data_IF_577069463253
#
_entry.id   IF_577069463253
#
_cell.length_a   1.000
_cell.length_b   1.000
_cell.length_c   1.000
_cell.angle_alpha   90.00
_cell.angle_beta   90.00
_cell.angle_gamma   90.00
#
_symmetry.space_group_name_H-M   'P 1'
#
loop_
_entity.id
_entity.type
_entity.pdbx_description
1 polymer ?
#
# COMPACT_ATOMS: atom_id res chain seq x y z
N UNK A 1 23.70 -30.23 -23.01
CA UNK A 1 22.92 -29.07 -22.39
C UNK A 1 22.13 -27.87 -23.83
N UNK A 2 20.53 -28.60 -23.87
CA UNK A 2 20.30 -27.93 -25.13
C UNK A 2 20.18 -26.27 -25.07
N UNK A 3 19.86 -25.75 -25.79
CA UNK A 3 20.31 -24.23 -25.91
C UNK A 3 19.27 -23.64 -25.28
N UNK A 4 17.99 -24.36 -24.95
CA UNK A 4 16.99 -23.87 -24.44
C UNK A 4 16.77 -23.96 -22.63
N UNK A 5 17.57 -25.00 -21.98
CA UNK A 5 18.08 -25.11 -20.91
C UNK A 5 19.21 -24.40 -20.12
N UNK A 6 20.35 -23.73 -20.99
CA UNK A 6 20.89 -22.38 -20.72
C UNK A 6 19.85 -21.31 -21.00
N UNK A 7 19.20 -20.88 -22.07
CA UNK A 7 18.50 -19.92 -21.92
C UNK A 7 17.56 -19.60 -20.50
N UNK A 8 17.08 -20.98 -20.24
CA UNK A 8 16.00 -21.19 -19.19
C UNK A 8 17.08 -20.55 -17.82
N UNK A 9 18.03 -20.78 -17.61
CA UNK A 9 19.04 -20.92 -16.65
C UNK A 9 19.24 -19.17 -16.57
N UNK A 10 19.58 -18.67 -17.95
CA UNK A 10 19.96 -17.50 -17.88
C UNK A 10 18.98 -16.47 -18.18
N UNK A 11 17.53 -16.87 -18.36
CA UNK A 11 16.40 -16.01 -17.81
C UNK A 11 16.22 -16.26 -16.06
N UNK A 12 16.16 -17.48 -15.86
CA UNK A 12 16.48 -17.24 -14.30
C UNK A 12 17.09 -16.63 -13.34
N UNK A 13 18.63 -16.28 -14.07
CA UNK A 13 19.49 -15.76 -13.44
C UNK A 13 19.35 -13.99 -13.74
N UNK A 14 18.78 -13.96 -14.51
CA UNK A 14 18.46 -12.36 -15.19
C UNK A 14 17.18 -12.20 -14.23
N UNK A 15 16.14 -12.43 -14.01
CA UNK A 15 14.90 -12.62 -12.90
C UNK A 15 15.14 -12.94 -11.74
N UNK A 16 16.00 -13.27 -11.19
CA UNK A 16 16.73 -13.53 -9.68
C UNK A 16 17.63 -11.80 -9.71
N UNK A 17 19.02 -11.91 -10.58
CA UNK A 17 18.82 -10.38 -10.35
C UNK A 17 18.03 -8.95 -10.77
N UNK A 18 16.59 -8.94 -11.28
CA UNK A 18 15.96 -8.14 -11.63
C UNK A 18 15.48 -8.13 -9.93
N UNK A 19 14.83 -9.00 -9.52
CA UNK A 19 13.91 -9.42 -8.40
C UNK A 19 14.80 -8.68 -7.21
N UNK A 20 16.29 -8.94 -7.44
CA UNK A 20 17.22 -8.41 -6.36
C UNK A 20 17.13 -6.63 -6.35
N UNK A 21 16.90 -6.68 -7.32
CA UNK A 21 17.36 -5.27 -7.76
C UNK A 21 16.14 -3.85 -7.14
N UNK A 22 15.29 -4.51 -7.93
CA UNK A 22 13.92 -4.00 -7.49
C UNK A 22 13.63 -3.65 -5.81
N UNK A 23 13.89 -5.50 -5.10
CA UNK A 23 14.06 -5.11 -3.83
C UNK A 23 15.16 -3.82 -2.96
N UNK A 24 15.72 -3.12 -3.65
CA UNK A 24 17.12 -2.63 -3.36
C UNK A 24 16.72 -1.23 -3.75
N UNK A 25 15.62 -0.76 -4.33
CA UNK A 25 15.14 0.32 -4.54
C UNK A 25 14.38 1.17 -3.41
N UNK A 26 13.16 0.54 -2.94
CA UNK A 26 12.70 0.86 -1.42
C UNK A 26 13.18 0.76 0.00
N UNK A 27 14.66 0.36 -0.12
CA UNK A 27 14.64 -0.40 0.99
C UNK A 27 15.91 1.20 1.41
N UNK A 28 16.62 1.81 0.60
CA UNK A 28 17.79 2.77 1.24
C UNK A 28 17.66 3.65 2.18
N UNK A 29 16.27 4.55 1.97
CA UNK A 29 16.05 5.32 3.12
C UNK A 29 15.98 4.02 4.32
N UNK A 30 15.12 3.25 4.30
CA UNK A 30 15.00 2.07 5.40
C UNK A 30 16.31 1.69 6.27
N UNK A 31 17.33 0.75 4.99
CA UNK A 31 18.51 0.55 5.30
C UNK A 31 19.22 1.86 6.23
N UNK A 32 19.29 3.09 5.91
CA UNK A 32 19.89 4.15 6.36
C UNK A 32 19.46 4.35 7.17
N UNK A 33 18.24 4.28 7.80
CA UNK A 33 17.54 4.64 8.70
C UNK A 33 17.65 4.00 10.24
N UNK A 34 17.42 2.51 9.33
CA UNK A 34 18.26 0.99 10.22
C UNK A 34 19.77 1.12 10.76
N UNK A 35 20.49 1.12 10.03
CA UNK A 35 21.67 1.24 10.13
C UNK A 35 22.36 2.57 10.78
N UNK A 36 22.12 3.86 11.08
CA UNK A 36 22.06 5.29 11.01
C UNK A 36 23.19 5.01 12.49
N UNK A 37 22.71 4.18 13.35
CA UNK A 37 23.18 3.96 14.38
C UNK A 37 25.06 3.34 14.54
N UNK A 38 24.80 2.51 13.52
CA UNK A 38 25.89 1.80 13.36
C UNK A 38 27.22 2.66 12.33
N UNK A 39 26.55 3.43 11.38
CA UNK A 39 27.87 3.86 10.66
C UNK A 39 28.43 5.21 11.75
N UNK A 40 29.95 5.25 10.97
CA UNK A 40 31.12 6.19 11.41
C UNK A 40 30.35 7.55 10.94
N UNK A 41 31.18 7.90 11.61
CA UNK A 41 31.45 9.80 11.39
C UNK A 41 31.23 10.14 9.97
N UNK A 42 32.02 9.76 8.99
CA UNK A 42 32.26 9.57 7.79
C UNK A 42 31.28 9.10 6.99
N UNK A 43 30.69 7.89 7.19
CA UNK A 43 29.62 7.35 6.86
C UNK A 43 27.87 7.60 6.44
N UNK A 44 27.74 8.30 8.06
CA UNK A 44 26.77 9.52 8.33
C UNK A 44 27.14 10.75 7.34
N UNK A 45 27.95 11.28 7.22
CA UNK A 45 27.96 12.54 6.05
C UNK A 45 27.36 11.89 4.79
N UNK A 46 28.13 11.36 4.49
CA UNK A 46 27.18 10.49 3.04
C UNK A 46 25.60 9.87 3.18
N UNK A 47 25.28 9.35 4.24
CA UNK A 47 23.91 8.94 4.63
C UNK A 47 23.15 10.04 4.63
N UNK A 48 23.86 11.21 5.39
CA UNK A 48 22.48 12.37 5.03
C UNK A 48 22.45 13.23 3.76
N UNK A 49 23.81 13.58 2.80
CA UNK A 49 23.42 13.80 1.56
C UNK A 49 22.66 13.15 0.92
N UNK A 50 22.72 11.82 0.75
CA UNK A 50 21.97 11.06 0.08
C UNK A 50 20.17 11.06 0.64
N UNK A 51 20.09 11.72 1.92
CA UNK A 51 18.85 11.76 2.22
C UNK A 51 18.48 13.23 2.28
N UNK A 52 19.05 13.83 2.16
CA UNK A 52 18.98 15.45 1.83
C UNK A 52 18.72 15.89 0.32
N UNK A 53 19.50 15.38 -0.43
CA UNK A 53 19.82 15.66 -1.69
C UNK A 53 20.25 14.54 -2.77
N UNK A 54 18.89 13.83 -2.90
CA UNK A 54 19.29 12.77 -3.54
C UNK A 54 19.29 12.50 -5.04
N UNK A 55 18.98 14.25 -5.38
CA UNK A 55 18.96 14.00 -6.77
C UNK A 55 20.20 14.37 -7.20
N UNK A 56 21.06 15.09 -6.75
CA UNK A 56 22.37 15.87 -6.70
C UNK A 56 23.13 14.35 -6.82
N UNK A 57 23.14 13.31 -5.55
CA UNK A 57 23.79 12.26 -5.33
C UNK A 57 23.73 11.40 -6.36
N UNK A 58 22.61 11.28 -7.26
CA UNK A 58 22.33 10.37 -8.23
C UNK A 58 22.98 10.61 -9.66
N UNK A 59 24.01 11.72 -9.56
CA UNK A 59 24.60 12.23 -10.32
C UNK A 59 26.33 12.20 -10.52
N UNK A 60 26.64 11.70 -9.15
CA UNK A 60 28.19 11.16 -8.57
C UNK A 60 28.38 10.37 -8.77
N UNK A 61 30.16 9.99 -9.20
CA UNK A 61 31.16 9.03 -8.93
C UNK A 61 31.20 8.88 -7.58
N UNK A 62 31.42 7.51 -6.89
CA UNK A 62 32.14 7.54 -5.43
C UNK A 62 33.05 8.16 -4.97
N UNK A 63 33.76 8.79 -5.78
CA UNK A 63 34.75 9.95 -5.65
C UNK A 63 34.14 11.30 -5.72
N UNK A 64 33.54 11.71 -6.46
CA UNK A 64 32.65 12.92 -6.34
C UNK A 64 31.96 12.86 -5.37
N UNK A 65 30.95 11.89 -4.81
CA UNK A 65 30.35 11.99 -3.43
C UNK A 65 30.88 12.07 -2.43
N UNK A 66 31.98 10.95 -2.45
CA UNK A 66 33.49 11.16 -1.26
C UNK A 66 33.98 13.03 -1.26
N UNK A 67 33.91 13.28 -2.47
CA UNK A 67 34.41 14.68 -1.79
C UNK A 67 33.79 15.97 -1.85
N UNK A 68 32.44 15.78 -2.06
CA UNK A 68 31.09 16.38 -2.08
C UNK A 68 30.96 16.82 -0.12
N UNK A 69 30.84 15.44 0.18
CA UNK A 69 30.38 15.54 1.94
C UNK A 69 32.16 15.28 2.71
N UNK A 70 33.06 15.93 1.93
CA UNK A 70 34.34 15.83 2.55
C UNK A 70 35.11 14.12 3.48
N UNK A 71 35.10 13.12 2.71
CA UNK A 71 35.24 12.16 3.10
C UNK A 71 35.86 11.68 2.32
N UNK A 72 36.47 9.84 1.70
CA UNK A 72 37.06 9.43 0.84
C UNK A 72 36.17 8.58 -0.17
N UNK A 73 36.50 8.12 -1.42
CA UNK A 73 36.13 6.90 -2.18
C UNK A 73 35.22 5.56 -1.41
N UNK A 74 36.96 5.36 -0.73
CA UNK A 74 36.67 3.89 -0.06
C UNK A 74 35.97 4.01 0.95
N UNK A 75 35.32 5.49 1.69
CA UNK A 75 34.54 5.13 2.56
C UNK A 75 33.05 5.49 2.40
N UNK A 76 32.71 6.06 1.19
CA UNK A 76 31.63 5.80 0.67
C UNK A 76 31.26 4.46 -0.54
N UNK A 77 32.27 3.76 -0.94
CA UNK A 77 32.29 2.53 -0.81
C UNK A 77 31.94 1.39 0.28
N UNK A 78 32.67 1.48 1.22
CA UNK A 78 32.23 1.45 2.60
C UNK A 78 30.86 1.60 3.24
N UNK A 79 30.42 2.57 2.90
CA UNK A 79 29.51 2.65 3.46
C UNK A 79 28.06 2.19 2.57
N UNK A 80 28.11 1.57 1.22
CA UNK A 80 27.37 1.00 0.55
C UNK A 80 27.36 -0.75 0.86
N UNK A 81 28.29 -1.21 1.29
CA UNK A 81 28.82 -2.46 1.78
C UNK A 81 28.09 -2.79 3.47
N UNK A 82 27.90 -1.29 4.30
CA UNK A 82 27.56 -1.31 5.46
C UNK A 82 25.80 -1.07 4.96
N UNK A 83 25.28 -0.96 4.25
CA UNK A 83 24.15 -1.01 4.16
C UNK A 83 23.80 -2.57 3.40
N UNK A 84 24.54 -3.19 3.69
CA UNK A 84 24.30 -4.95 2.75
C UNK A 84 24.80 -4.26 1.43
N UNK A 85 24.70 -3.56 1.05
CA UNK A 85 24.68 -3.48 -0.62
C UNK A 85 26.35 -4.10 -1.52
N UNK A 86 26.36 -4.62 -2.78
CA UNK A 86 27.89 -5.52 -3.45
C UNK A 86 28.54 -3.95 -3.61
N UNK A 87 28.22 -2.80 -3.76
CA UNK A 87 29.39 -1.72 -3.88
C UNK A 87 28.88 -0.79 -4.44
N UNK A 88 29.32 0.63 -4.59
CA UNK A 88 28.67 1.62 -4.83
C UNK A 88 27.65 1.63 -6.22
N UNK A 89 27.95 0.75 -6.95
CA UNK A 89 27.30 0.73 -8.31
C UNK A 89 25.64 0.50 -7.72
N UNK A 90 25.76 -0.22 -6.97
CA UNK A 90 24.19 -1.12 -6.35
C UNK A 90 23.88 0.20 -5.84
N UNK A 91 24.68 1.03 -4.81
CA UNK A 91 24.23 2.41 -3.88
C UNK A 91 23.69 3.22 -5.09
N UNK A 92 24.52 3.42 -5.82
CA UNK A 92 23.67 4.33 -6.77
C UNK A 92 22.87 4.36 -7.69
N UNK A 93 22.41 2.83 -7.91
CA UNK A 93 21.13 2.24 -8.57
C UNK A 93 20.28 2.79 -7.39
N UNK A 94 20.21 2.31 -6.45
CA UNK A 94 19.05 2.74 -5.28
C UNK A 94 18.98 3.81 -5.25
N UNK A 95 20.07 4.99 -5.29
CA UNK A 95 19.81 6.42 -5.28
C UNK A 95 18.94 6.51 -6.30
N UNK A 96 19.42 6.32 -7.48
CA UNK A 96 18.84 6.60 -8.60
C UNK A 96 16.86 6.17 -8.44
N UNK A 97 16.60 5.25 -7.89
CA UNK A 97 15.55 4.76 -7.83
C UNK A 97 14.68 5.47 -7.08
N UNK A 98 15.59 5.90 -5.82
CA UNK A 98 14.59 6.99 -4.48
C UNK A 98 14.04 7.97 -5.59
N UNK A 99 14.22 8.93 -6.31
CA UNK A 99 14.29 9.98 -7.73
C UNK A 99 13.05 9.70 -8.09
N UNK A 100 12.22 7.82 -8.97
CA UNK A 100 11.08 7.55 -9.16
C UNK A 100 10.12 8.45 -8.63
N UNK A 101 10.40 8.76 -7.47
CA UNK A 101 8.67 9.44 -6.75
C UNK A 101 8.45 11.01 -6.68
N UNK A 102 9.92 11.42 -7.48
CA UNK A 102 9.86 12.66 -7.73
C UNK A 102 9.73 12.83 -8.87
N UNK A 103 9.74 12.15 -10.00
CA UNK A 103 9.90 11.95 -11.64
C UNK A 103 8.54 13.07 -11.77
N UNK A 104 8.24 13.63 -12.75
CA UNK A 104 7.25 14.10 -13.38
C UNK A 104 6.08 12.71 -14.23
N UNK A 105 5.23 12.92 -14.23
CA UNK A 105 4.24 12.25 -15.19
C UNK A 105 4.72 11.79 -16.48
N UNK A 106 5.55 12.54 -17.40
CA UNK A 106 6.17 12.49 -18.42
C UNK A 106 7.58 12.09 -18.28
N UNK A 107 8.60 11.78 -17.33
CA UNK A 107 9.56 11.62 -16.83
C UNK A 107 9.26 10.12 -16.82
N UNK A 108 8.34 9.54 -15.98
CA UNK A 108 8.10 8.33 -15.50
C UNK A 108 7.36 7.41 -16.98
N UNK A 109 6.78 8.00 -17.44
CA UNK A 109 6.90 7.53 -19.35
C UNK A 109 7.74 7.27 -20.18
N UNK A 110 8.88 8.20 -20.18
CA UNK A 110 9.94 7.96 -20.63
C UNK A 110 10.99 7.46 -19.79
N UNK A 111 11.27 7.07 -18.73
CA UNK A 111 11.48 6.29 -17.83
C UNK A 111 11.20 4.76 -18.61
N UNK A 112 9.89 4.63 -18.52
CA UNK A 112 9.38 3.47 -19.10
C UNK A 112 9.27 2.91 -20.43
N UNK A 113 9.17 3.80 -21.34
CA UNK A 113 9.93 3.42 -22.54
C UNK A 113 10.92 3.26 -23.01
N UNK A 114 12.11 3.56 -22.21
CA UNK A 114 13.62 3.49 -22.27
C UNK A 114 13.71 2.11 -21.63
N UNK A 115 13.00 1.88 -20.54
CA UNK A 115 13.81 0.22 -19.76
C UNK A 115 14.01 -1.02 -20.64
N UNK A 116 13.21 -1.06 -22.10
CA UNK A 116 13.23 -2.05 -22.91
C UNK A 116 12.59 -3.58 -22.85
N UNK A 117 11.85 -2.84 -21.64
CA UNK A 117 10.43 -4.28 -21.32
C UNK A 117 10.43 -4.29 -22.41
N UNK A 118 9.59 -5.48 -22.91
CA UNK A 118 8.78 -6.53 -24.04
C UNK A 118 7.28 -6.20 -24.05
N UNK A 119 6.76 -6.07 -22.66
CA UNK A 119 5.43 -6.49 -22.88
C UNK A 119 5.14 -5.21 -21.45
N UNK A 120 4.14 -4.45 -21.90
CA UNK A 120 3.57 -3.41 -21.39
C UNK A 120 2.59 -4.20 -19.88
N UNK A 121 2.35 -5.69 -20.46
CA UNK A 121 1.65 -6.22 -19.63
C UNK A 121 2.18 -7.10 -18.25
N UNK A 122 2.97 -7.82 -18.99
CA UNK A 122 3.89 -7.89 -17.86
C UNK A 122 4.81 -7.54 -16.83
N UNK A 123 5.14 -6.51 -17.67
CA UNK A 123 5.68 -5.70 -16.76
C UNK A 123 4.49 -4.97 -15.09
N UNK A 124 3.61 -4.64 -15.65
CA UNK A 124 2.59 -3.86 -14.60
C UNK A 124 2.26 -5.04 -13.83
N UNK A 125 2.04 -6.71 -14.25
CA UNK A 125 1.58 -7.72 -13.49
C UNK A 125 2.64 -7.78 -12.75
N UNK A 126 3.48 -8.20 -13.27
CA UNK A 126 5.01 -8.65 -12.39
C UNK A 126 5.05 -7.42 -11.24
N UNK A 127 5.11 -6.17 -11.29
CA UNK A 127 5.31 -4.95 -10.15
C UNK A 127 4.21 -5.14 -9.47
N UNK A 128 2.97 -5.74 -10.00
CA UNK A 128 1.61 -5.77 -8.88
C UNK A 128 2.00 -7.52 -7.83
N UNK A 129 2.34 -8.38 -8.21
CA UNK A 129 3.19 -9.49 -7.69
C UNK A 129 4.18 -9.21 -7.02
N UNK A 130 5.56 -8.41 -7.33
CA UNK A 130 5.94 -7.95 -6.48
C UNK A 130 5.88 -7.39 -4.98
N UNK A 131 4.64 -6.43 -5.31
CA UNK A 131 4.11 -5.44 -3.92
C UNK A 131 3.73 -6.46 -3.32
N UNK A 132 2.93 -7.18 -3.91
CA UNK A 132 2.26 -8.18 -3.26
C UNK A 132 3.06 -8.89 -2.18
N UNK A 133 4.44 -9.63 -2.78
CA UNK A 133 5.31 -10.37 -1.85
C UNK A 133 5.64 -9.33 -1.35
N UNK A 134 5.74 -8.39 -1.46
CA UNK A 134 6.59 -7.30 -0.35
C UNK A 134 5.37 -6.92 0.55
N UNK A 135 4.64 -6.77 0.53
CA UNK A 135 3.50 -6.75 1.50
C UNK A 135 3.60 -8.09 2.55
N UNK A 136 3.43 -9.11 1.78
CA UNK A 136 3.58 -10.50 2.78
C UNK A 136 4.37 -10.64 3.58
N UNK A 137 5.42 -9.86 3.34
CA UNK A 137 6.79 -10.48 4.14
C UNK A 137 7.29 -8.73 5.25
N UNK A 138 6.05 -7.88 4.95
CA UNK A 138 7.16 -6.46 5.66
C UNK A 138 5.73 -6.19 6.81
N UNK A 139 4.21 -6.51 6.09
CA UNK A 139 3.69 -5.67 6.80
C UNK A 139 2.61 -6.77 8.05
N UNK A 140 3.12 -6.35 9.27
CA UNK A 140 2.74 -6.99 10.90
C UNK A 140 1.35 -7.25 11.08
N UNK A 141 0.92 -8.07 10.83
CA UNK A 141 -0.87 -8.18 11.11
C UNK A 141 -1.04 -7.78 12.00
N UNK A 142 -0.37 -7.68 13.11
CA UNK A 142 -0.76 -6.95 14.56
C UNK A 142 -0.76 -5.65 14.17
N UNK A 143 -0.32 -4.96 13.53
CA UNK A 143 -0.71 -3.16 12.89
C UNK A 143 -2.39 -3.15 12.32
N UNK A 144 -2.59 -4.55 11.80
CA UNK A 144 -3.95 -4.23 11.19
C UNK A 144 -5.25 -4.86 12.29
N UNK A 145 -4.62 -5.66 13.15
CA UNK A 145 -5.41 -5.74 14.17
C UNK A 145 -5.57 -4.65 15.58
N UNK A 146 -4.57 -3.88 15.79
CA UNK A 146 -4.44 -2.68 16.32
C UNK A 146 -5.99 -1.46 15.45
N UNK A 147 -5.68 -1.51 14.63
CA UNK A 147 -6.43 -0.82 13.30
C UNK A 147 -7.74 -0.81 13.73
N UNK A 148 -8.14 -2.26 13.44
CA UNK A 148 -9.35 -2.63 13.44
C UNK A 148 -9.93 -2.51 15.13
N UNK A 149 -9.36 -3.02 16.35
CA UNK A 149 -9.93 -2.66 17.61
C UNK A 149 -10.16 -1.08 17.61
N UNK A 150 -9.13 -0.26 17.11
CA UNK A 150 -9.42 1.54 17.11
C UNK A 150 -11.02 2.15 16.41
N UNK A 151 -10.95 1.09 15.35
CA UNK A 151 -11.72 1.78 14.34
C UNK A 151 -13.57 0.98 14.72
N UNK A 152 -13.56 0.08 15.58
CA UNK A 152 -14.78 -0.53 16.18
C UNK A 152 -15.08 0.39 17.67
N UNK A 153 -14.20 0.93 17.98
CA UNK A 153 -14.56 1.96 19.36
C UNK A 153 -14.72 3.63 18.87
N UNK A 154 -14.25 3.68 17.90
CA UNK A 154 -14.32 5.09 17.19
C UNK A 154 -15.92 5.69 17.05
N UNK A 155 -15.88 6.95 17.61
CA UNK A 155 -17.64 7.55 17.93
C UNK A 155 -17.76 7.91 16.09
N UNK A 156 -17.02 8.04 15.39
CA UNK A 156 -17.08 8.46 14.19
C UNK A 156 -15.38 7.92 13.38
N UNK A 157 -15.38 7.54 12.15
CA UNK A 157 -14.98 7.35 10.85
C UNK A 157 -14.23 7.99 9.70
N UNK A 158 -13.63 9.02 9.70
CA UNK A 158 -12.97 10.22 8.46
C UNK A 158 -12.45 9.87 8.18
N UNK A 159 -12.44 9.39 6.56
CA UNK A 159 -11.35 9.22 5.44
C UNK A 159 -11.35 9.71 4.65
N UNK A 160 -10.30 10.08 4.17
CA UNK A 160 -9.77 11.21 3.14
C UNK A 160 -8.46 10.47 2.60
N UNK A 161 -8.46 11.09 1.37
CA UNK A 161 -8.14 10.45 0.30
C UNK A 161 -8.02 11.79 -1.01
N UNK A 162 -7.48 12.00 -1.92
CA UNK A 162 -7.10 13.05 -3.09
C UNK A 162 -7.00 12.83 -4.52
N UNK A 163 -6.94 12.72 -5.52
CA UNK A 163 -6.74 12.29 -6.50
C UNK A 163 -7.00 10.77 -6.57
N UNK A 164 -5.85 10.33 -7.19
CA UNK A 164 -5.82 8.40 -7.51
C UNK A 164 -5.98 7.83 -5.95
N UNK A 165 -5.80 8.64 -4.96
CA UNK A 165 -5.56 8.00 -3.50
C UNK A 165 -7.52 8.12 -2.73
N UNK A 166 -8.42 8.72 -3.57
CA UNK A 166 -9.38 9.06 -3.18
C UNK A 166 -10.38 7.63 -3.82
N UNK A 167 -9.86 7.22 -4.57
CA UNK A 167 -10.52 5.86 -4.39
C UNK A 167 -10.62 4.37 -3.71
N UNK A 168 -9.23 4.78 -2.93
CA UNK A 168 -8.85 3.92 -1.99
C UNK A 168 -9.75 4.38 -1.11
N UNK A 169 -9.60 5.57 -0.45
CA UNK A 169 -10.56 6.56 -0.03
C UNK A 169 -12.03 5.91 0.20
N UNK A 170 -12.70 5.86 -0.81
CA UNK A 170 -14.13 5.54 -0.88
C UNK A 170 -14.18 4.02 -0.83
N UNK A 171 -13.08 3.27 -1.72
CA UNK A 171 -13.25 1.62 -1.26
C UNK A 171 -13.47 1.37 -0.26
N UNK A 172 -12.86 2.18 0.68
CA UNK A 172 -12.67 1.96 2.32
C UNK A 172 -14.13 2.02 2.90
N UNK A 173 -14.15 3.43 2.36
CA UNK A 173 -15.15 4.01 3.02
C UNK A 173 -16.61 3.15 2.64
N UNK A 174 -16.76 2.82 1.55
CA UNK A 174 -17.69 2.24 0.92
C UNK A 174 -18.24 0.76 1.72
N UNK A 175 -17.23 -0.24 1.67
CA UNK A 175 -17.37 -1.38 2.57
C UNK A 175 -17.44 -1.30 4.44
N UNK A 176 -16.83 -0.62 4.45
CA UNK A 176 -17.01 0.18 6.15
C UNK A 176 -18.03 0.63 6.33
N UNK A 177 -19.05 1.65 5.15
CA UNK A 177 -20.37 1.71 5.62
C UNK A 177 -21.07 0.78 5.93
N UNK A 178 -21.07 -0.54 5.30
CA UNK A 178 -22.12 -1.64 6.21
C UNK A 178 -21.62 -1.89 6.54
N UNK A 179 -21.10 -2.33 7.74
CA UNK A 179 -20.26 -3.03 9.37
C UNK A 179 -20.12 -2.28 10.31
N UNK A 180 -19.84 -0.73 10.13
CA UNK A 180 -19.87 0.23 10.84
C UNK A 180 -21.05 1.52 10.81
N UNK A 181 -21.41 2.03 11.75
CA UNK A 181 -22.58 3.35 11.88
C UNK A 181 -22.44 4.59 11.39
N UNK A 182 -20.80 4.90 11.71
CA UNK A 182 -20.40 6.08 11.72
C UNK A 182 -19.14 6.36 10.90
N UNK A 183 -19.24 6.22 9.45
CA UNK A 183 -18.24 5.96 8.66
C UNK A 183 -18.53 7.31 7.33
N UNK A 184 -17.42 8.28 7.48
CA UNK A 184 -17.77 9.32 6.15
C UNK A 184 -16.60 9.31 5.47
N UNK A 185 -16.63 9.40 4.22
CA UNK A 185 -15.53 9.80 3.00
C UNK A 185 -15.49 11.23 3.42
N UNK A 186 -14.04 11.79 3.43
CA UNK A 186 -14.01 13.10 3.63
C UNK A 186 -14.11 14.02 2.32
N UNK A 187 -15.53 15.22 2.59
CA UNK A 187 -15.61 15.92 1.31
C UNK A 187 -14.32 16.74 1.03
N UNK A 188 -14.68 17.24 -0.38
CA UNK A 188 -13.21 17.20 -1.01
C UNK A 188 -13.24 19.33 -0.33
N UNK A 189 -14.11 19.57 -0.40
CA UNK A 189 -13.93 21.30 -0.44
C UNK A 189 -14.82 21.83 1.01
N UNK A 190 -15.15 21.09 1.72
CA UNK A 190 -15.75 21.28 3.01
C UNK A 190 -14.96 20.07 4.29
N UNK A 191 -13.55 19.94 4.17
CA UNK A 191 -13.11 19.26 5.16
C UNK A 191 -13.14 19.35 6.66
N UNK A 192 -12.37 20.49 6.78
CA UNK A 192 -12.32 21.21 8.31
C UNK A 192 -13.81 21.77 8.85
N UNK A 193 -14.67 21.86 8.34
CA UNK A 193 -16.13 22.50 8.92
C UNK A 193 -16.64 21.15 9.33
N UNK A 194 -16.66 20.13 8.62
CA UNK A 194 -16.82 18.53 8.77
C UNK A 194 -16.10 17.96 10.11
N UNK A 195 -14.82 18.26 10.11
CA UNK A 195 -13.78 17.85 11.32
C UNK A 195 -13.89 18.84 12.86
N UNK A 196 -14.64 19.94 12.67
CA UNK A 196 -15.22 21.21 13.70
C UNK A 196 -16.27 20.61 14.55
N UNK A 197 -16.94 19.73 13.70
CA UNK A 197 -17.89 18.78 14.32
C UNK A 197 -17.75 17.82 14.63
N UNK A 198 -16.45 16.80 14.63
CA UNK A 198 -16.21 15.56 14.81
C UNK A 198 -16.39 15.24 16.42
N UNK A 199 -17.32 13.89 16.72
CA UNK A 199 -16.98 13.66 18.52
C UNK A 199 -15.52 13.57 18.72
N UNK A 200 -14.97 13.91 20.16
CA UNK A 200 -14.16 13.67 20.48
C UNK A 200 -13.74 12.17 20.21
N UNK A 201 -12.40 11.95 20.61
CA UNK A 201 -11.54 10.38 19.81
C UNK A 201 -12.40 9.76 18.49
N UNK A 202 -13.00 10.58 17.82
CA UNK A 202 -13.48 10.29 16.26
C UNK A 202 -11.76 9.59 15.82
N UNK A 203 -11.47 9.00 14.59
CA UNK A 203 -10.53 8.75 14.06
C UNK A 203 -10.96 9.13 12.39
N UNK A 204 -9.50 10.13 12.31
CA UNK A 204 -9.57 10.46 10.89
C UNK A 204 -8.26 9.49 10.30
N UNK A 205 -8.37 9.00 9.11
CA UNK A 205 -7.83 8.15 8.27
C UNK A 205 -7.03 8.76 7.00
N UNK A 206 -6.06 9.37 6.35
CA UNK A 206 -5.36 9.75 5.36
C UNK A 206 -4.81 8.74 4.56
N UNK A 207 -5.06 8.69 3.60
CA UNK A 207 -4.41 7.69 2.72
C UNK A 207 -4.23 8.37 1.38
N UNK A 208 -2.33 8.60 1.05
CA UNK A 208 -1.65 8.94 0.59
C UNK A 208 -0.61 8.44 0.51
N UNK A 209 -0.06 8.16 -0.88
CA UNK A 209 1.51 7.44 -1.85
C UNK A 209 2.00 8.70 -2.05
N UNK A 210 3.69 8.41 -2.57
CA UNK A 210 4.00 9.03 -3.03
C UNK A 210 3.82 10.25 -4.44
N UNK A 211 4.50 11.38 -4.13
CA UNK A 211 3.40 12.42 -4.71
C UNK A 211 2.50 12.90 -3.76
N UNK A 212 2.51 12.61 -2.59
CA UNK A 212 1.98 12.84 -1.63
C UNK A 212 0.81 14.53 -1.99
N UNK A 213 -0.59 13.56 -1.66
CA UNK A 213 -1.18 15.36 -1.54
C UNK A 213 -1.22 16.34 -0.39
N UNK A 214 -0.74 17.58 -0.91
CA UNK A 214 -0.96 18.11 0.09
C UNK A 214 -2.59 18.75 0.74
N UNK A 215 -3.12 18.21 0.18
CA UNK A 215 -4.66 18.43 1.09
C UNK A 215 -4.76 17.26 2.00
N UNK A 216 -4.16 15.99 1.59
CA UNK A 216 -4.39 15.47 2.54
C UNK A 216 -3.61 15.08 3.57
N UNK A 217 -2.61 15.91 3.56
CA UNK A 217 -1.46 16.49 4.72
C UNK A 217 -2.07 17.18 5.60
N UNK A 218 -2.77 18.23 4.53
CA UNK A 218 -3.44 19.54 5.94
C UNK A 218 -4.58 19.03 6.40
N UNK A 219 -5.53 17.79 5.77
CA UNK A 219 -6.30 17.11 6.48
C UNK A 219 -5.98 16.50 7.90
N UNK A 220 -4.74 15.64 7.73
CA UNK A 220 -4.63 14.87 8.96
C UNK A 220 -3.67 15.94 10.06
N UNK A 221 -2.91 16.62 9.72
CA UNK A 221 -2.20 17.86 10.46
C UNK A 221 -3.59 18.50 11.35
N UNK A 222 -4.70 19.33 9.90
CA UNK A 222 -5.73 19.32 11.30
C UNK A 222 -6.20 18.54 12.20
N UNK A 223 -6.12 17.68 11.99
CA UNK A 223 -6.99 16.38 13.03
C UNK A 223 -6.16 16.21 14.31
N UNK A 224 -4.69 16.01 13.53
CA UNK A 224 -3.74 16.02 15.11
C UNK A 224 -4.04 17.06 15.71
N UNK A 225 -3.91 18.31 15.03
CA UNK A 225 -3.65 19.58 15.94
C UNK A 225 -5.46 19.86 16.98
N UNK A 226 -6.18 18.86 16.66
CA UNK A 226 -7.45 19.09 17.34
C UNK A 226 -7.79 18.14 18.25
N UNK A 227 -6.67 17.32 19.08
CA UNK A 227 -6.27 15.86 19.47
C UNK A 227 -7.55 14.96 18.81
N UNK A 228 -7.57 14.41 17.73
CA UNK A 228 -8.51 13.34 17.04
C UNK A 228 -7.68 12.34 17.15
N UNK A 229 -8.18 11.04 16.97
CA UNK A 229 -7.28 10.24 16.50
C UNK A 229 -6.73 10.15 15.13
N UNK A 230 -5.68 10.00 14.35
CA UNK A 230 -5.18 9.84 13.32
C UNK A 230 -4.22 8.91 12.86
N UNK A 231 -4.38 8.42 11.25
CA UNK A 231 -4.33 7.23 10.84
C UNK A 231 -3.63 7.50 9.63
N UNK A 232 -2.77 7.43 9.34
CA UNK A 232 -2.12 7.38 7.91
C UNK A 232 -1.77 5.70 7.29
N UNK A 233 -2.49 5.52 6.01
CA UNK A 233 -2.19 4.53 5.17
C UNK A 233 -1.53 5.36 3.95
N UNK A 234 -0.08 4.51 4.02
CA UNK A 234 1.11 4.95 3.38
C UNK A 234 2.01 4.26 2.78
N UNK A 235 3.02 4.44 1.92
CA UNK A 235 3.84 3.80 1.85
C UNK A 235 5.52 3.53 2.94
N UNK A 236 5.54 4.46 3.60
CA UNK A 236 7.21 4.48 4.34
C UNK A 236 6.26 5.04 5.65
N UNK A 237 7.26 4.47 6.63
CA UNK A 237 6.72 5.19 8.12
C UNK A 237 7.77 6.77 7.95
N UNK A 238 8.70 6.88 7.10
CA UNK A 238 9.14 8.05 6.61
C UNK A 238 8.11 9.25 6.11
N UNK A 239 6.98 8.81 5.55
CA UNK A 239 6.46 9.72 4.73
C UNK A 239 6.03 10.67 5.23
N UNK A 240 5.80 11.99 4.58
CA UNK A 240 5.10 13.15 5.06
C UNK A 240 3.85 12.93 5.68
N UNK A 241 2.98 11.89 5.81
CA UNK A 241 1.63 11.78 5.94
C UNK A 241 1.81 11.31 6.94
N UNK A 242 3.19 10.24 7.63
CA UNK A 242 3.31 9.19 8.91
C UNK A 242 3.51 10.76 9.81
N UNK A 243 4.10 11.85 9.44
CA UNK A 243 4.22 12.81 10.56
C UNK A 243 3.50 13.24 11.48
N UNK A 244 2.11 13.46 10.97
CA UNK A 244 1.25 13.51 11.30
C UNK A 244 -0.06 12.42 11.68
N UNK A 245 0.18 11.45 12.19
CA UNK A 245 -0.33 10.28 12.39
C UNK A 245 0.02 9.63 13.88
N UNK A 246 -1.11 9.41 14.30
CA UNK A 246 -0.76 8.59 16.12
C UNK A 246 -0.62 6.67 15.39
N UNK A 247 -1.28 6.56 14.06
CA UNK A 247 -0.85 5.11 13.26
C UNK A 247 -0.42 5.26 12.44
N UNK A 248 0.28 3.97 12.09
CA UNK A 248 0.52 4.55 10.54
C UNK A 248 0.23 3.08 10.16
N UNK A 249 -0.44 2.41 8.94
CA UNK A 249 -0.35 1.19 7.76
C UNK A 249 0.89 1.77 6.60
N UNK A 250 1.84 0.90 6.78
CA UNK A 250 2.62 0.73 5.67
C UNK A 250 2.61 -0.15 4.35
N UNK A 251 2.13 0.00 3.26
CA UNK A 251 2.32 -0.67 2.42
C UNK A 251 3.16 -0.52 0.87
N UNK A 252 3.79 -1.50 0.87
CA UNK A 252 4.68 -0.89 -0.59
C UNK A 252 3.37 -0.75 -1.61
N UNK A 253 4.33 0.18 -2.51
CA UNK A 253 3.52 1.09 -3.66
C UNK A 253 4.72 1.02 -4.48
N UNK A 254 4.08 0.32 -6.12
CA UNK A 254 4.65 1.11 -7.25
C UNK A 254 4.24 1.15 -8.09
N UNK A 255 4.64 2.83 -8.69
CA UNK A 255 4.23 2.95 -10.01
C UNK A 255 4.59 2.29 -11.12
N UNK A 256 3.38 1.59 -12.34
CA UNK A 256 4.17 1.23 -13.78
C UNK A 256 4.72 1.65 -14.24
N UNK A 257 4.07 3.25 -14.59
CA UNK A 257 4.40 3.61 -15.65
C UNK A 257 4.02 5.39 -15.07
N UNK A 258 2.90 6.18 -15.30
CA UNK A 258 2.41 7.57 -15.21
C UNK A 258 1.38 7.13 -14.42
N UNK A 259 0.68 6.12 -14.07
CA UNK A 259 -0.50 5.19 -13.12
C UNK A 259 0.18 4.75 -12.08
N UNK A 260 -0.42 5.18 -10.85
CA UNK A 260 -0.01 4.83 -9.67
C UNK A 260 -0.87 3.12 -9.81
N UNK A 261 0.00 2.01 -9.35
CA UNK A 261 -0.51 0.87 -9.11
C UNK A 261 -1.64 0.92 -7.44
N UNK A 262 -2.57 0.40 -7.29
CA UNK A 262 -3.29 0.13 -6.04
C UNK A 262 -3.17 -1.50 -6.13
N UNK A 263 -3.14 -2.44 -6.61
CA UNK A 263 -3.31 -3.85 -6.46
C UNK A 263 -2.95 -4.00 -4.98
N UNK A 264 -1.84 -3.71 -4.73
CA UNK A 264 -1.15 -4.04 -2.98
C UNK A 264 -2.68 -3.01 -2.07
N UNK A 265 -2.23 -1.83 -2.03
CA UNK A 265 -2.71 -1.26 -1.29
C UNK A 265 -4.26 -1.77 -0.97
N UNK A 266 -5.35 -2.22 -2.11
CA UNK A 266 -6.35 -2.64 -1.99
C UNK A 266 -6.59 -3.56 -1.37
N UNK A 267 -5.60 -4.67 -1.53
CA UNK A 267 -5.47 -5.94 -1.35
C UNK A 267 -5.24 -5.38 0.53
N UNK A 268 -4.15 -4.80 1.09
CA UNK A 268 -4.58 -4.70 2.32
C UNK A 268 -5.53 -4.36 2.93
N UNK A 269 -6.35 -3.00 2.34
CA UNK A 269 -7.65 -2.18 2.53
C UNK A 269 -8.72 -3.89 2.87
N UNK A 270 -8.17 -4.63 2.42
CA UNK A 270 -9.41 -5.80 2.12
C UNK A 270 -9.19 -6.74 3.36
N UNK A 271 -7.67 -6.60 3.81
CA UNK A 271 -7.46 -7.34 5.36
C UNK A 271 -7.41 -6.41 6.44
N UNK A 272 -8.18 -4.77 6.17
CA UNK A 272 -8.27 -3.78 7.21
C UNK A 272 -9.86 -4.09 7.46
N UNK A 273 -10.56 -4.46 6.16
CA UNK A 273 -11.99 -4.36 6.19
C UNK A 273 -11.94 -6.15 7.09
N UNK A 274 -12.27 -7.24 6.81
CA UNK A 274 -12.05 -7.88 7.35
C UNK A 274 -11.64 -8.49 8.76
N UNK A 275 -10.66 -7.61 9.18
CA UNK A 275 -10.02 -7.83 10.34
C UNK A 275 -10.65 -6.80 11.41
N UNK A 276 -11.70 -5.88 11.10
CA UNK A 276 -12.92 -4.89 11.49
C UNK A 276 -13.98 -5.90 11.48
N UNK A 277 -14.89 -6.78 10.51
CA UNK A 277 -15.57 -7.56 10.32
C UNK A 277 -15.35 -8.55 11.72
N UNK A 278 -14.19 -9.44 11.69
CA UNK A 278 -13.59 -10.02 12.69
C UNK A 278 -13.82 -10.01 14.07
N UNK A 279 -13.78 -8.33 14.34
CA UNK A 279 -13.51 -7.60 15.69
C UNK A 279 -14.94 -7.55 15.93
N UNK A 280 -16.51 -7.10 15.10
CA UNK A 280 -17.49 -6.71 15.05
C UNK A 280 -18.07 -8.12 15.77
N UNK A 281 -17.85 -9.34 15.66
CA UNK A 281 -18.64 -10.13 15.53
C UNK A 281 -19.79 -10.88 15.42
N UNK A 282 -20.67 -11.10 15.62
CA UNK A 282 -21.94 -11.05 15.82
C UNK A 282 -23.05 -10.31 15.08
N UNK A 283 -22.47 -8.81 15.60
CA UNK A 283 -23.04 -7.63 15.49
C UNK A 283 -23.23 -7.23 13.81
N UNK A 284 -22.12 -8.05 13.04
CA UNK A 284 -21.76 -8.38 11.69
C UNK A 284 -22.80 -8.57 11.14
N UNK A 285 -23.55 -10.13 11.46
CA UNK A 285 -23.87 -10.91 11.17
C UNK A 285 -25.61 -10.00 10.42
N UNK A 286 -25.62 -9.41 11.82
CA UNK A 286 -26.97 -8.43 11.80
C UNK A 286 -27.34 -7.01 11.12
N UNK A 287 -26.27 -7.08 10.96
CA UNK A 287 -26.09 -5.66 9.76
C UNK A 287 -26.57 -5.88 8.20
N UNK A 288 -25.38 -7.49 8.12
CA UNK A 288 -25.39 -7.94 6.68
C UNK A 288 -26.69 -8.64 6.24
N UNK A 289 -27.29 -9.23 7.29
CA UNK A 289 -28.83 -9.72 7.25
C UNK A 289 -29.83 -8.17 6.71
N UNK A 290 -29.87 -7.14 7.39
CA UNK A 290 -30.84 -6.33 7.23
C UNK A 290 -30.32 -5.68 5.34
N UNK A 291 -28.99 -5.74 5.02
CA UNK A 291 -28.66 -5.14 3.76
C UNK A 291 -28.94 -6.25 2.03
N UNK A 292 -29.04 -7.59 3.05
CA UNK A 292 -29.43 -9.00 1.84
C UNK A 292 -30.75 -8.57 1.67
N UNK A 293 -31.31 -8.28 2.68
CA UNK A 293 -33.24 -8.39 2.72
C UNK A 293 -33.56 -7.42 1.54
N UNK A 294 -32.46 -5.59 2.12
CA UNK A 294 -32.77 -4.69 1.26
C UNK A 294 -32.32 -5.16 -0.06
N UNK A 295 -30.92 -6.05 -0.49
CA UNK A 295 -30.98 -6.34 -1.57
C UNK A 295 -31.86 -7.03 -2.69
N UNK A 296 -31.96 -7.78 -1.62
CA UNK A 296 -32.95 -9.17 -2.28
C UNK A 296 -34.52 -7.99 -3.05
N UNK A 297 -35.34 -7.90 -2.07
CA UNK A 297 -36.01 -6.61 -2.29
C UNK A 297 -36.39 -5.67 -3.36
N UNK A 298 -35.23 -5.31 -3.41
CA UNK A 298 -34.98 -4.57 -4.72
C UNK A 298 -34.11 -5.01 -5.86
N UNK A 299 -34.00 -6.28 -6.10
CA UNK A 299 -33.82 -6.81 -7.27
C UNK A 299 -32.10 -5.76 -7.54
N UNK A 300 -31.03 -5.94 -6.36
CA UNK A 300 -29.94 -4.96 -6.90
C UNK A 300 -29.08 -5.86 -7.67
N UNK A 301 -28.89 -7.07 -7.16
CA UNK A 301 -28.31 -8.31 -7.61
C UNK A 301 -29.10 -9.15 -8.79
N UNK A 302 -28.76 -9.78 -9.97
CA UNK A 302 -29.45 -10.89 -11.22
C UNK A 302 -28.94 -11.74 -10.04
N UNK A 303 -30.05 -12.48 -9.42
CA UNK A 303 -30.08 -13.63 -9.07
C UNK A 303 -29.25 -14.83 -10.03
N UNK A 304 -28.27 -15.36 -9.05
CA UNK A 304 -27.72 -16.59 -10.24
C UNK A 304 -28.72 -17.72 -10.90
N UNK A 305 -28.56 -17.52 -12.10
CA UNK A 305 -29.67 -18.20 -12.97
C UNK A 305 -28.94 -19.81 -12.89
N UNK A 306 -30.03 -20.80 -12.21
CA UNK A 306 -30.05 -22.04 -11.81
C UNK A 306 -30.83 -22.81 -13.50
N UNK A 307 -29.48 -23.19 -14.23
CA UNK A 307 -30.29 -23.72 -14.94
C UNK A 307 -30.86 -25.12 -14.91
N UNK A 308 -31.94 -25.46 -15.57
CA UNK A 308 -32.81 -27.10 -15.60
C UNK A 308 -32.03 -27.37 -16.42
N UNK A 309 -31.17 -28.35 -16.02
CA UNK A 309 -31.10 -29.85 -17.24
C UNK A 309 -31.28 -30.93 -16.30
N UNK A 310 -32.80 -32.00 -16.15
CA UNK A 310 -33.04 -33.22 -16.29
C UNK A 310 -33.22 -32.98 -15.16
N UNK A 311 -33.75 -32.40 -14.39
CA UNK A 311 -34.83 -32.96 -13.00
C UNK A 311 -33.91 -33.28 -12.03
N UNK A 312 -32.52 -33.12 -11.39
CA UNK A 312 -31.51 -33.37 -10.58
C UNK A 312 -31.17 -32.29 -10.09
N UNK A 313 -31.44 -32.00 -8.86
CA UNK A 313 -30.91 -30.37 -7.93
C UNK A 313 -29.65 -31.05 -7.53
N UNK A 314 -28.65 -31.01 -7.79
CA UNK A 314 -27.10 -31.21 -7.41
C UNK A 314 -26.55 -29.48 -6.43
N UNK A 315 -26.67 -29.33 -5.40
CA UNK A 315 -26.44 -28.47 -4.52
C UNK A 315 -25.48 -28.94 -3.53
N UNK A 316 -24.49 -28.25 -3.28
CA UNK A 316 -23.95 -28.62 -2.26
C UNK A 316 -23.93 -27.51 -0.92
N UNK A 317 -24.53 -27.91 0.27
CA UNK A 317 -24.64 -27.49 1.13
C UNK A 317 -26.35 -27.00 1.20
N UNK A 318 -27.08 -27.64 1.25
CA UNK A 318 -28.10 -28.20 2.31
C UNK A 318 -29.08 -29.32 2.04
N UNK A 319 -28.57 -30.93 2.64
CA UNK A 319 -29.89 -32.04 2.52
C UNK A 319 -30.99 -31.25 3.10
N UNK A 320 -31.75 -31.15 2.34
CA UNK A 320 -33.28 -30.59 3.01
C UNK A 320 -34.03 -32.03 2.78
N UNK A 321 -33.70 -32.86 3.86
CA UNK A 321 -35.15 -34.16 3.92
C UNK A 321 -36.20 -33.32 3.84
N UNK A 322 -37.04 -33.38 2.40
CA UNK A 322 -38.85 -33.32 3.09
C UNK A 322 -39.15 -34.81 2.81
N UNK A 323 -39.31 -35.19 3.84
CA UNK A 323 -40.28 -36.56 4.05
C UNK A 323 -41.74 -36.04 4.18
N UNK A 324 -42.68 -36.60 3.58
CA UNK A 324 -44.24 -36.88 3.85
C UNK A 324 -45.11 -35.45 3.57
N UNK A 325 -45.20 -35.44 2.47
CA UNK A 325 -46.61 -34.53 2.96
C UNK A 325 -47.30 -34.99 1.86
N UNK A 326 -47.60 -36.04 0.97
CA UNK A 326 -48.59 -36.88 0.30
C UNK A 326 -49.99 -38.07 0.82
N UNK A 327 -50.46 -37.96 2.10
CA UNK A 327 -51.51 -38.03 2.13
C UNK A 327 -52.88 -36.73 2.88
N UNK A 328 -53.74 -36.89 2.78
CA UNK A 328 -54.70 -35.93 2.81
C UNK A 328 -54.03 -34.42 2.08
N UNK A 329 -55.54 -34.04 1.48
CA UNK A 329 -56.77 -34.29 0.91
C UNK A 329 -57.36 -34.59 -1.04
#
# INVERSE_FOLDING_TARGET
MTNDSLLFMLFIQFFLSEMILQRRSYMLREQIAAKINELSPGQRKVAYFILEKPREAAFLTASQLGTQVGVSEATVIRFAHTLGLSGYQELHQAISHMLIDHLTTLERMEKYRTSGEKSLFDTAIGKDINSMRLVQSRLDEKVIRNLAALFTQAPAIYIAGYRSSYTLAYYLSFYLSWILPNIKLMPLDMPYELLVNAPPESVVTGISFPRYSTWTLKVLRYARGNNLQTVAITDEYTSPLATYALHVVTIPYTPISFIDSFAAPISVLNCIILSIAQELGDTLSSRLEILERYWEENNLYVPPTLKKRGGIYIGENRIVNIAKEEERE
#
